data_IF_511462622283
#
_entry.id   IF_511462622283
#
_cell.length_a   1.000
_cell.length_b   1.000
_cell.length_c   1.000
_cell.angle_alpha   90.00
_cell.angle_beta   90.00
_cell.angle_gamma   90.00
#
_symmetry.space_group_name_H-M   'P 1'
#
loop_
_entity.id
_entity.type
_entity.pdbx_description
1 polymer ?
#
# COMPACT_ATOMS: atom_id res chain seq x y z
N UNK A 1 -5.03 9.41 18.53
CA UNK A 1 -4.11 8.59 18.16
C UNK A 1 -4.66 8.08 16.74
N UNK A 2 -4.13 8.13 15.84
CA UNK A 2 -5.01 7.95 14.41
C UNK A 2 -5.29 6.21 14.16
N UNK A 3 -6.56 5.66 13.98
CA UNK A 3 -6.70 4.52 14.09
C UNK A 3 -6.09 3.92 12.50
N UNK A 4 -5.03 3.96 12.24
CA UNK A 4 -4.67 2.99 10.88
C UNK A 4 -4.98 1.77 11.23
N UNK A 5 -6.02 1.19 10.87
CA UNK A 5 -6.32 0.22 10.94
C UNK A 5 -6.36 -0.91 9.76
N UNK A 6 -5.52 -0.34 8.48
CA UNK A 6 -4.97 -0.51 7.31
C UNK A 6 -3.92 -0.19 6.93
N UNK A 7 -2.81 -1.28 6.71
CA UNK A 7 -1.55 -1.72 6.24
C UNK A 7 -1.32 -1.86 5.06
N UNK A 8 -0.57 -1.11 3.84
CA UNK A 8 -0.18 -1.88 2.33
C UNK A 8 1.19 -1.66 2.71
N UNK A 9 1.58 -2.81 2.38
CA UNK A 9 3.05 -3.18 2.27
C UNK A 9 3.84 -3.78 1.12
N UNK A 10 4.37 -2.63 0.63
CA UNK A 10 4.91 -2.83 -0.94
C UNK A 10 6.60 -3.31 -0.59
N UNK A 11 6.75 -4.39 -1.15
CA UNK A 11 7.57 -5.60 -1.31
C UNK A 11 8.39 -5.80 -2.58
N UNK A 12 9.52 -5.59 -2.36
CA UNK A 12 10.60 -6.62 -3.71
C UNK A 12 11.47 -7.25 -3.25
N UNK A 13 11.67 -8.13 -4.57
CA UNK A 13 12.93 -8.95 -4.17
C UNK A 13 14.36 -8.51 -4.69
N UNK A 14 14.54 -7.06 -5.32
CA UNK A 14 15.42 -6.69 -5.40
C UNK A 14 15.00 -4.78 -4.95
N UNK A 15 16.14 -4.08 -5.02
CA UNK A 15 16.20 -2.21 -4.79
C UNK A 15 15.24 -1.99 -5.39
N UNK A 16 13.72 -1.41 -4.90
CA UNK A 16 12.91 -0.14 -5.24
C UNK A 16 13.53 0.79 -6.19
N UNK A 17 13.84 0.89 -7.17
CA UNK A 17 14.45 2.18 -7.84
C UNK A 17 13.30 3.50 -7.60
N UNK A 18 13.98 4.29 -7.68
CA UNK A 18 13.46 5.71 -7.52
C UNK A 18 11.96 6.43 -8.36
N UNK A 19 12.18 5.87 -9.68
CA UNK A 19 11.27 5.82 -10.22
C UNK A 19 9.76 5.11 -10.50
N UNK A 20 10.15 3.81 -9.81
CA UNK A 20 9.21 3.21 -9.73
C UNK A 20 8.52 3.68 -7.78
N UNK A 21 9.17 3.75 -7.16
CA UNK A 21 8.95 4.31 -5.78
C UNK A 21 7.98 5.73 -5.74
N UNK A 22 8.50 6.97 -6.86
CA UNK A 22 7.56 7.99 -7.31
C UNK A 22 6.10 7.41 -7.83
N UNK A 23 6.28 6.53 -8.77
CA UNK A 23 4.95 6.16 -9.21
C UNK A 23 3.90 5.63 -8.23
N UNK A 24 4.42 5.12 -7.82
CA UNK A 24 3.86 4.15 -6.60
C UNK A 24 3.20 5.31 -5.38
N UNK A 25 3.79 6.11 -4.93
CA UNK A 25 3.84 7.17 -4.36
C UNK A 25 2.93 8.39 -4.79
N UNK A 26 2.81 8.32 -6.40
CA UNK A 26 1.83 9.16 -7.00
C UNK A 26 0.26 8.45 -7.10
N UNK A 27 0.75 7.43 -7.44
CA UNK A 27 -0.82 6.70 -7.55
C UNK A 27 -1.30 6.67 -5.80
N UNK A 28 -0.65 6.42 -4.80
CA UNK A 28 -1.26 6.21 -3.74
C UNK A 28 -1.95 7.85 -3.49
N UNK A 29 -1.37 9.13 -3.48
CA UNK A 29 -1.71 10.66 -3.62
C UNK A 29 -2.88 10.89 -4.02
N UNK A 30 -2.92 9.89 -5.27
CA UNK A 30 -3.85 10.08 -6.43
C UNK A 30 -5.23 9.62 -5.84
N UNK A 31 -5.08 7.88 -5.35
CA UNK A 31 -6.22 7.35 -5.00
C UNK A 31 -6.22 6.97 -3.63
N UNK A 32 -5.81 7.78 -2.84
CA UNK A 32 -5.92 7.70 -1.15
C UNK A 32 -7.45 8.35 -0.71
N UNK A 33 -8.70 8.72 -1.24
CA UNK A 33 -9.25 9.20 -1.38
C UNK A 33 -9.29 10.56 0.16
N UNK A 34 -10.21 10.61 0.61
CA UNK A 34 -10.40 10.96 2.17
C UNK A 34 -9.31 10.07 2.91
N UNK A 35 -8.83 9.36 2.46
CA UNK A 35 -8.26 8.70 3.55
C UNK A 35 -6.57 9.78 3.79
N UNK A 36 -6.06 9.67 4.90
CA UNK A 36 -4.80 9.98 5.49
C UNK A 36 -3.88 9.11 5.41
N UNK A 37 -2.56 8.98 5.03
CA UNK A 37 -1.83 8.00 5.08
C UNK A 37 -0.63 8.40 5.56
N UNK A 38 0.51 7.77 6.23
CA UNK A 38 1.49 7.97 6.65
C UNK A 38 2.61 6.95 6.17
N UNK A 39 4.00 7.17 5.61
CA UNK A 39 4.98 6.11 4.82
C UNK A 39 5.94 5.76 6.30
N UNK A 40 6.13 4.32 5.89
CA UNK A 40 7.75 3.93 7.26
C UNK A 40 8.23 2.60 6.45
N UNK A 41 9.88 3.11 5.61
CA UNK A 41 10.76 2.53 5.12
C UNK A 41 11.02 1.69 5.73
N UNK A 42 11.08 0.35 5.36
CA UNK A 42 12.08 -0.77 5.81
C UNK A 42 12.88 -1.46 4.67
N UNK A 43 13.41 -2.65 5.04
CA UNK A 43 15.21 -3.20 4.44
C UNK A 43 14.83 -3.40 2.81
N UNK A 44 13.32 -3.94 2.72
CA UNK A 44 12.89 -4.47 1.27
C UNK A 44 11.75 -4.05 0.79
N UNK A 45 11.19 -2.55 0.95
CA UNK A 45 10.58 -1.55 0.80
C UNK A 45 9.89 -0.71 1.71
N UNK A 46 8.67 -0.50 1.65
CA UNK A 46 7.63 0.61 2.61
C UNK A 46 6.56 0.03 2.78
N UNK A 47 5.87 1.01 4.53
CA UNK A 47 4.56 0.15 4.92
C UNK A 47 3.91 1.06 4.44
N UNK A 48 2.30 1.64 4.06
CA UNK A 48 1.46 2.63 3.77
C UNK A 48 0.65 2.53 4.89
N UNK A 49 0.52 2.90 6.14
CA UNK A 49 -0.70 3.13 7.21
C UNK A 49 -1.38 4.00 6.54
N UNK A 50 -2.99 3.54 5.85
CA UNK A 50 -4.19 4.06 5.97
C UNK A 50 -5.38 3.90 6.74
N UNK A 51 -5.95 5.05 6.64
CA UNK A 51 -7.36 4.82 7.95
C UNK A 51 -8.88 3.90 6.81
N UNK A 52 -8.91 4.15 5.69
CA UNK A 52 -9.75 3.34 4.89
C UNK A 52 -9.44 1.69 4.59
N UNK A 53 -9.45 0.97 4.87
CA UNK A 53 -9.66 -0.21 3.87
C UNK A 53 -9.68 -0.32 2.30
N UNK A 54 -11.17 0.44 2.34
CA UNK A 54 -11.80 0.66 1.36
C UNK A 54 -10.85 1.52 0.02
N UNK A 55 -9.95 2.68 0.71
CA UNK A 55 -9.49 3.46 -0.62
C UNK A 55 -7.99 2.95 -0.22
N UNK A 56 -7.47 1.95 0.59
CA UNK A 56 -6.21 1.15 0.12
C UNK A 56 -6.69 0.05 -0.60
N UNK A 57 -7.33 -0.77 -0.72
CA UNK A 57 -7.92 -1.76 -1.36
C UNK A 57 -7.58 -1.02 -3.48
N UNK A 58 -8.74 -0.16 -3.38
CA UNK A 58 -8.48 0.91 -4.61
C UNK A 58 -6.89 1.51 -5.28
N UNK A 59 -6.64 1.92 -4.48
CA UNK A 59 -5.33 1.87 -4.38
C UNK A 59 -4.51 0.92 -4.45
N UNK A 60 -3.82 0.08 -4.01
CA UNK A 60 -3.39 -1.45 -4.33
C UNK A 60 -3.78 -2.17 -5.49
N UNK A 61 -5.33 -1.78 -6.08
CA UNK A 61 -5.50 -1.86 -7.76
C UNK A 61 -5.29 -1.53 -8.62
N UNK A 62 -5.05 -0.11 -8.42
CA UNK A 62 -3.91 0.43 -9.43
C UNK A 62 -2.47 0.68 -9.36
N UNK A 63 -1.81 0.37 -8.52
CA UNK A 63 -0.99 -0.32 -7.99
C UNK A 63 -0.29 -1.00 -9.45
N UNK A 64 -0.88 -2.46 -8.24
CA UNK A 64 -0.82 -3.34 -9.43
C UNK A 64 -1.26 -3.38 -11.19
N UNK A 65 -2.41 -2.14 -11.86
CA UNK A 65 -2.34 -2.15 -13.54
C UNK A 65 -1.36 -1.43 -13.57
N UNK A 66 -0.35 -0.28 -12.58
CA UNK A 66 0.49 0.16 -13.44
C UNK A 66 1.98 -0.30 -13.41
N UNK A 67 2.07 -0.99 -12.21
CA UNK A 67 3.52 -1.32 -11.93
C UNK A 67 3.58 -2.96 -12.04
N UNK A 68 2.88 -3.58 -11.86
CA UNK A 68 2.75 -5.28 -11.75
C UNK A 68 2.53 -5.89 -10.45
N UNK A 69 3.06 -6.95 -10.37
CA UNK A 69 3.17 -7.42 -9.00
C UNK A 69 1.58 -8.43 -8.78
N UNK A 70 2.06 -9.11 -7.14
CA UNK A 70 1.03 -9.92 -6.71
C UNK A 70 0.18 -9.38 -5.64
N UNK A 71 -0.41 -9.43 -4.94
CA UNK A 71 -1.13 -8.80 -4.08
C UNK A 71 -1.77 -9.74 -3.38
N UNK A 72 -1.70 -10.33 -2.10
CA UNK A 72 -2.45 -10.95 -0.58
C UNK A 72 -2.53 -10.31 -0.08
N UNK A 73 -3.46 -10.41 0.68
CA UNK A 73 -4.71 -9.83 2.28
C UNK A 73 -4.20 -10.53 3.13
N UNK A 74 -4.44 -9.89 4.39
CA UNK A 74 -4.60 -10.43 5.57
C UNK A 74 -5.51 -9.67 6.79
N UNK A 75 -5.53 -10.68 7.60
CA UNK A 75 -6.46 -9.51 8.73
C UNK A 75 -6.15 -10.34 9.84
N UNK A 76 -5.65 -9.47 11.21
CA UNK A 76 -5.49 -9.68 12.60
C UNK A 76 -6.64 -8.98 13.42
N UNK A 77 -6.80 -10.21 14.23
CA UNK A 77 -8.29 -9.00 15.57
C UNK A 77 -6.89 -8.61 16.33
N UNK A 78 -6.98 -7.75 17.20
CA UNK A 78 -6.57 -6.42 18.11
C UNK A 78 -7.37 -6.59 18.99
N UNK A 79 -8.54 -6.05 19.05
CA UNK A 79 -9.24 -5.97 20.25
C UNK A 79 -10.66 -5.85 20.26
N UNK A 80 -11.74 -5.63 21.38
CA UNK A 80 -12.69 -5.29 21.07
C UNK A 80 -12.84 -3.82 21.63
N UNK A 81 -13.33 -3.04 20.74
CA UNK A 81 -13.65 -1.13 21.37
C UNK A 81 -15.28 -0.84 21.19
N UNK A 82 -15.88 -0.54 22.24
CA UNK A 82 -17.22 -0.09 22.04
C UNK A 82 -18.25 -1.40 21.86
N UNK A 83 -18.16 -2.54 21.94
CA UNK A 83 -18.34 -3.92 22.24
C UNK A 83 -18.72 -4.37 20.42
N UNK A 84 -17.40 -3.64 19.75
CA UNK A 84 -17.17 -4.03 18.38
C UNK A 84 -16.05 -4.39 18.22
N UNK A 85 -15.69 -5.82 17.30
CA UNK A 85 -14.23 -6.42 17.38
C UNK A 85 -13.63 -5.14 16.22
N UNK A 86 -12.21 -4.99 16.43
CA UNK A 86 -11.28 -4.71 15.84
C UNK A 86 -10.26 -4.90 14.91
N UNK A 87 -10.85 -4.87 13.93
CA UNK A 87 -9.73 -6.23 13.03
C UNK A 87 -8.36 -4.88 12.03
N UNK A 88 -7.10 -5.45 12.20
CA UNK A 88 -6.14 -5.13 11.03
C UNK A 88 -6.06 -5.43 10.13
N UNK A 89 -5.67 -4.80 8.80
CA UNK A 89 -5.69 -5.40 7.54
C UNK A 89 -4.62 -4.86 7.03
N UNK A 90 -3.77 -6.20 6.51
CA UNK A 90 -2.89 -6.18 5.75
C UNK A 90 -2.53 -6.41 4.19
N UNK A 91 -2.92 -5.37 3.39
CA UNK A 91 -2.39 -5.74 1.72
C UNK A 91 -1.00 -5.43 1.60
N UNK A 92 -0.53 -6.81 1.23
CA UNK A 92 0.76 -7.16 0.97
C UNK A 92 0.80 -6.97 -0.51
N UNK A 93 1.69 -5.84 -0.92
CA UNK A 93 1.85 -6.41 -2.98
C UNK A 93 3.42 -6.50 -3.16
N UNK A 94 3.67 -7.13 -3.60
CA UNK A 94 5.17 -7.91 -3.89
C UNK A 94 5.28 -7.66 -5.30
N UNK A 95 6.13 -6.38 -5.83
CA UNK A 95 6.70 -6.07 -6.46
C UNK A 95 7.66 -6.97 -7.79
N UNK A 96 7.20 -6.70 -9.18
CA UNK A 96 8.02 -7.80 -9.76
C UNK A 96 9.54 -7.78 -9.37
N UNK A 97 10.50 -8.93 -9.73
CA UNK A 97 11.62 -9.17 -9.91
C UNK A 97 12.56 -8.04 -11.28
N UNK A 98 11.61 -7.93 -12.01
CA UNK A 98 12.25 -6.65 -13.01
C UNK A 98 11.40 -5.53 -12.57
N UNK A 99 11.89 -4.49 -13.02
CA UNK A 99 11.54 -3.15 -12.66
C UNK A 99 10.11 -2.87 -13.93
N UNK A 100 9.06 -2.41 -13.78
CA UNK A 100 8.07 -2.15 -14.44
C UNK A 100 8.38 -1.19 -15.64
N UNK A 101 8.65 -1.44 -17.23
CA UNK A 101 8.66 -0.54 -17.84
C UNK A 101 8.02 0.49 -18.38
N UNK A 102 6.41 0.26 -17.38
CA UNK A 102 5.32 1.89 -17.42
C UNK A 102 6.26 2.94 -17.08
N UNK A 103 6.65 3.96 -17.56
CA UNK A 103 6.91 5.16 -17.50
C UNK A 103 5.54 6.02 -17.09
N UNK A 104 5.62 5.63 -16.17
CA UNK A 104 4.57 6.82 -15.36
C UNK A 104 5.11 7.70 -14.89
N UNK A 105 5.92 8.33 -15.79
CA UNK A 105 6.10 9.96 -15.40
C UNK A 105 4.95 10.65 -15.75
N UNK A 106 4.09 11.26 -14.71
CA UNK A 106 3.26 12.49 -14.91
C UNK A 106 4.32 13.52 -15.41
N UNK A 107 4.42 13.75 -16.28
CA UNK A 107 4.79 15.26 -16.80
C UNK A 107 3.91 16.24 -17.22
#
# INVERSE_FOLDING_TARGET
>A
MSNQDTIIQIRASREIEENERKSILNIIDRYKGESEYQISDTKNGYDVYMSSLNDARHTVAKILKVVGGKRTESTRYIRVQEGKAVYRFTLCVRLPDKPSKSKYGFG
#
